data_IF_954043442940
#
_entry.id   IF_954043442940
#
_cell.length_a   1.000
_cell.length_b   1.000
_cell.length_c   1.000
_cell.angle_alpha   90.00
_cell.angle_beta   90.00
_cell.angle_gamma   90.00
#
_symmetry.space_group_name_H-M   'P 1'
#
loop_
_entity.id
_entity.type
_entity.pdbx_description
1 polymer ?
#
# COMPACT_ATOMS: atom_id res chain seq x y z
N UNK A 1 6.83 -17.95 4.78
CA UNK A 1 6.90 -17.96 6.29
C UNK A 1 5.41 -18.31 6.51
N UNK A 2 5.10 -18.79 8.09
CA UNK A 2 4.00 -18.65 8.84
C UNK A 2 3.69 -17.26 8.76
N UNK A 3 4.43 -16.61 9.48
CA UNK A 3 4.08 -14.74 9.45
C UNK A 3 3.66 -14.36 8.16
N UNK A 4 3.80 -14.73 6.81
CA UNK A 4 3.22 -14.09 5.45
C UNK A 4 1.80 -15.35 5.07
N UNK A 5 1.15 -15.72 5.98
CA UNK A 5 0.39 -16.75 5.91
C UNK A 5 -0.57 -16.57 4.59
N UNK A 6 -0.50 -15.18 4.07
CA UNK A 6 -1.65 -14.85 2.94
C UNK A 6 -0.52 -14.49 1.63
N UNK A 7 0.78 -14.91 1.83
CA UNK A 7 1.58 -14.42 0.62
C UNK A 7 0.61 -14.39 -0.59
N UNK A 8 -0.15 -13.36 -1.18
CA UNK A 8 -0.72 -13.57 -2.24
C UNK A 8 -0.49 -13.46 -3.42
N UNK A 9 -1.06 -14.07 -4.40
CA UNK A 9 -0.43 -14.43 -6.10
C UNK A 9 -0.20 -12.92 -6.58
N UNK A 10 -1.12 -12.26 -5.64
CA UNK A 10 -0.47 -10.60 -6.31
C UNK A 10 0.71 -9.92 -6.45
N UNK A 11 1.50 -10.74 -5.56
CA UNK A 11 2.81 -10.34 -5.63
C UNK A 11 3.71 -10.76 -6.39
N UNK A 12 3.18 -11.77 -7.12
CA UNK A 12 3.97 -12.88 -7.91
C UNK A 12 3.59 -11.75 -9.72
N UNK A 13 2.53 -11.58 -9.77
CA UNK A 13 1.63 -11.32 -10.74
C UNK A 13 2.24 -9.66 -10.93
N UNK A 14 2.41 -8.96 -9.73
CA UNK A 14 2.83 -7.42 -10.04
C UNK A 14 4.37 -7.73 -10.84
N UNK A 15 5.40 -8.90 -10.20
CA UNK A 15 6.55 -8.78 -10.55
C UNK A 15 6.97 -9.23 -11.72
N UNK A 16 5.72 -10.11 -12.55
CA UNK A 16 5.72 -10.53 -13.94
C UNK A 16 5.18 -9.30 -14.60
N UNK A 17 4.12 -8.68 -14.32
CA UNK A 17 3.85 -6.96 -15.00
C UNK A 17 4.68 -6.56 -14.63
N UNK A 18 5.38 -5.93 -14.17
CA UNK A 18 7.17 -5.16 -14.41
C UNK A 18 7.40 -5.46 -14.81
N UNK A 19 8.14 -7.08 -15.29
CA UNK A 19 9.11 -7.60 -15.59
C UNK A 19 8.40 -7.28 -17.26
N UNK A 20 7.45 -7.56 -17.01
CA UNK A 20 6.62 -7.49 -18.85
C UNK A 20 6.79 -6.04 -19.36
N UNK A 21 6.36 -5.08 -18.24
CA UNK A 21 6.35 -3.97 -18.99
C UNK A 21 7.95 -3.49 -19.37
N UNK A 22 9.22 -3.75 -18.86
CA UNK A 22 10.17 -3.89 -19.01
C UNK A 22 10.98 -4.74 -20.44
N UNK A 23 10.70 -5.65 -20.01
CA UNK A 23 11.11 -6.08 -21.49
C UNK A 23 10.29 -6.02 -22.78
N UNK A 24 9.27 -5.70 -22.66
CA UNK A 24 8.20 -4.70 -23.45
C UNK A 24 8.38 -3.05 -24.14
N UNK A 25 9.52 -2.98 -22.98
CA UNK A 25 10.58 -1.42 -23.92
C UNK A 25 11.38 -1.58 -24.31
N UNK A 26 11.77 -2.77 -23.63
CA UNK A 26 13.41 -3.15 -24.64
C UNK A 26 13.17 -3.43 -25.78
N UNK A 27 11.96 -4.51 -26.55
CA UNK A 27 11.81 -5.13 -27.86
C UNK A 27 11.25 -3.39 -28.17
N UNK A 28 10.38 -2.63 -28.25
CA UNK A 28 10.30 -1.67 -29.00
C UNK A 28 11.22 -0.48 -29.00
N UNK A 29 12.15 -0.33 -28.06
CA UNK A 29 13.55 0.85 -28.30
C UNK A 29 14.47 -0.02 -29.26
N UNK A 30 14.78 -1.38 -29.27
CA UNK A 30 15.16 -2.75 -30.22
C UNK A 30 14.78 -2.26 -31.46
N UNK A 31 13.43 -2.30 -31.86
CA UNK A 31 12.96 -2.25 -33.12
C UNK A 31 13.13 -0.17 -33.36
N UNK A 32 13.21 0.31 -32.82
CA UNK A 32 13.44 1.73 -32.95
C UNK A 32 15.14 2.24 -33.80
N UNK A 33 15.92 1.05 -33.10
CA UNK A 33 17.46 0.92 -33.67
C UNK A 33 17.76 0.91 -34.83
N UNK A 34 16.86 -0.40 -35.28
CA UNK A 34 17.04 -1.25 -35.94
C UNK A 34 15.55 -0.96 -37.59
N UNK A 35 15.32 0.25 -37.08
CA UNK A 35 14.72 0.91 -38.74
C UNK A 35 15.34 0.71 -39.68
N UNK A 36 15.17 2.37 -40.40
CA UNK A 36 16.12 2.72 -42.15
C UNK A 36 17.28 2.63 -41.65
N UNK A 37 17.66 3.39 -40.61
CA UNK A 37 19.21 3.13 -40.63
C UNK A 37 19.67 2.86 -39.28
N UNK A 38 20.59 1.55 -39.07
CA UNK A 38 20.60 1.19 -38.15
C UNK A 38 21.60 2.10 -37.22
N UNK A 39 21.10 2.47 -35.74
CA UNK A 39 21.68 3.13 -35.25
C UNK A 39 22.24 2.98 -33.46
N UNK A 40 22.90 2.05 -33.54
CA UNK A 40 23.12 1.81 -31.89
C UNK A 40 22.98 3.02 -31.19
N UNK A 41 22.34 3.44 -30.20
CA UNK A 41 22.78 4.18 -28.69
C UNK A 41 24.15 3.58 -27.43
N UNK A 42 24.88 4.18 -27.46
CA UNK A 42 25.66 3.37 -26.54
C UNK A 42 25.78 4.28 -25.19
N UNK A 43 24.65 4.90 -24.85
CA UNK A 43 24.33 4.94 -23.69
C UNK A 43 23.18 4.31 -23.64
N UNK A 44 22.32 3.31 -24.23
CA UNK A 44 21.19 2.50 -24.05
C UNK A 44 21.94 1.17 -23.88
N UNK A 45 22.86 0.30 -23.29
CA UNK A 45 23.64 -0.53 -23.44
C UNK A 45 22.26 -1.57 -23.29
N UNK A 46 21.50 -1.81 -22.85
CA UNK A 46 20.67 -3.13 -22.84
C UNK A 46 19.46 -3.26 -24.33
N UNK A 47 19.21 -2.13 -24.56
CA UNK A 47 18.31 -1.98 -25.97
C UNK A 47 19.30 -2.35 -26.76
N UNK A 48 20.95 -2.10 -26.91
CA UNK A 48 21.70 -2.30 -27.87
C UNK A 48 21.92 -3.98 -27.73
N UNK A 49 21.72 -4.39 -26.60
CA UNK A 49 21.83 -6.08 -27.10
C UNK A 49 20.07 -7.05 -27.14
N UNK A 50 19.46 -6.31 -26.77
CA UNK A 50 17.95 -6.34 -28.01
C UNK A 50 18.33 -6.53 -29.30
N UNK A 51 18.92 -5.34 -29.49
CA UNK A 51 18.73 -4.59 -31.04
C UNK A 51 19.78 -5.51 -31.77
N UNK A 52 21.03 -6.25 -31.46
CA UNK A 52 21.82 -6.97 -32.06
C UNK A 52 20.91 -8.35 -31.86
N UNK A 53 20.31 -9.33 -31.02
CA UNK A 53 19.54 -10.24 -30.91
C UNK A 53 18.62 -10.35 -32.20
N UNK A 54 18.09 -9.25 -31.97
CA UNK A 54 17.03 -8.79 -33.58
C UNK A 54 17.43 -8.86 -34.48
N UNK A 55 18.62 -8.36 -34.86
CA UNK A 55 19.08 -7.17 -35.89
C UNK A 55 18.75 -8.80 -37.53
N UNK A 56 18.91 -9.96 -37.35
CA UNK A 56 19.32 -10.95 -38.38
C UNK A 56 16.98 -11.15 -38.96
N UNK A 57 16.29 -10.21 -37.78
CA UNK A 57 14.92 -10.53 -38.46
C UNK A 57 14.30 -10.21 -39.69
N UNK A 58 13.36 -10.72 -40.57
CA UNK A 58 13.56 -9.87 -41.49
C UNK A 58 12.31 -8.94 -41.13
N UNK A 59 11.94 -7.55 -41.61
CA UNK A 59 11.49 -6.41 -41.72
C UNK A 59 9.72 -6.86 -41.27
N UNK A 60 9.09 -7.78 -42.06
CA UNK A 60 7.60 -8.02 -41.77
C UNK A 60 7.69 -8.82 -39.87
N UNK A 61 8.89 -9.75 -39.80
CA UNK A 61 8.61 -10.11 -38.54
C UNK A 61 8.72 -8.78 -37.59
N UNK A 62 9.98 -8.18 -37.47
CA UNK A 62 10.44 -6.99 -36.81
C UNK A 62 9.33 -6.31 -36.51
N UNK A 63 8.94 -5.64 -37.65
CA UNK A 63 7.58 -5.06 -36.86
C UNK A 63 6.40 -5.69 -36.19
N UNK A 64 6.07 -6.69 -36.88
CA UNK A 64 4.92 -7.85 -35.99
C UNK A 64 5.56 -7.79 -34.48
N UNK A 65 6.81 -7.82 -34.01
CA UNK A 65 7.07 -7.95 -32.69
C UNK A 65 7.35 -7.02 -32.17
N UNK A 66 7.48 -5.47 -32.50
CA UNK A 66 7.33 -4.51 -32.35
C UNK A 66 6.03 -4.26 -32.06
N UNK A 67 4.94 -4.14 -32.98
CA UNK A 67 4.00 -4.18 -32.55
C UNK A 67 2.94 -4.46 -31.51
N UNK A 68 3.30 -5.65 -31.39
CA UNK A 68 2.66 -7.00 -30.10
C UNK A 68 2.74 -6.08 -29.47
N UNK A 69 4.21 -5.96 -29.09
CA UNK A 69 5.09 -5.56 -27.66
C UNK A 69 4.85 -4.46 -27.26
N UNK A 70 4.41 -3.37 -28.15
CA UNK A 70 4.02 -2.00 -28.22
C UNK A 70 2.56 -2.20 -27.34
N UNK A 71 1.49 -2.73 -28.10
CA UNK A 71 0.31 -3.12 -27.44
C UNK A 71 0.32 -3.78 -26.06
N UNK A 72 1.25 -4.95 -25.82
CA UNK A 72 0.96 -5.46 -24.66
C UNK A 72 1.78 -4.50 -23.37
N UNK A 73 2.64 -3.86 -23.61
CA UNK A 73 3.56 -2.80 -23.06
C UNK A 73 2.09 -1.68 -22.32
N UNK A 74 1.05 -1.32 -23.48
CA UNK A 74 0.12 -0.40 -23.13
C UNK A 74 -1.08 -1.00 -21.90
N UNK A 75 -1.19 -1.76 -22.51
CA UNK A 75 -2.33 -3.10 -21.74
C UNK A 75 -1.59 -2.85 -20.64
N UNK A 76 -0.15 -3.66 -20.27
CA UNK A 76 0.21 -4.25 -19.03
C UNK A 76 0.46 -2.59 -17.89
N UNK A 77 0.42 -1.33 -18.65
CA UNK A 77 0.72 -0.33 -17.76
C UNK A 77 -0.59 0.10 -17.34
N UNK A 78 -1.22 0.15 -18.24
CA UNK A 78 -2.85 0.49 -18.05
C UNK A 78 -3.81 -0.48 -17.01
N UNK A 79 -3.39 -2.02 -16.85
CA UNK A 79 -3.65 -3.03 -16.01
C UNK A 79 -3.30 -2.55 -14.25
N UNK A 80 -1.80 -2.26 -14.60
CA UNK A 80 -0.66 -1.87 -13.60
C UNK A 80 -1.56 -0.49 -12.60
N UNK A 81 -1.88 0.02 -13.29
CA UNK A 81 -2.71 1.76 -12.99
C UNK A 81 -3.64 1.24 -12.01
N UNK A 82 -4.63 0.19 -12.56
CA UNK A 82 -5.55 -0.04 -11.95
C UNK A 82 -5.60 -0.93 -10.64
N UNK A 83 -4.55 -1.53 -10.48
CA UNK A 83 -3.58 -2.54 -9.77
C UNK A 83 -2.87 -1.99 -8.32
N UNK A 84 -3.06 -1.23 -8.84
CA UNK A 84 -1.77 -0.45 -7.49
C UNK A 84 -2.84 0.11 -6.48
N UNK A 85 -3.78 0.58 -6.46
CA UNK A 85 -4.93 0.95 -5.56
C UNK A 85 -5.28 0.08 -4.73
N UNK A 86 -5.41 -1.09 -5.03
CA UNK A 86 -6.19 -2.61 -4.85
C UNK A 86 -5.13 -3.87 -4.35
N UNK A 87 -4.18 -3.26 -4.83
CA UNK A 87 -3.15 -4.64 -4.02
C UNK A 87 -1.69 -3.93 -3.03
N UNK A 88 -1.15 -5.01 -2.94
CA UNK A 88 0.37 -4.79 -2.13
C UNK A 88 0.55 -3.41 -2.66
N UNK A 89 0.43 -2.63 -3.36
CA UNK A 89 1.31 -2.09 -4.44
C UNK A 89 0.82 -0.38 -4.16
N UNK A 90 -0.18 -0.50 -2.99
CA UNK A 90 -0.45 0.68 -2.55
C UNK A 90 0.58 1.75 -1.81
N UNK A 91 1.15 1.10 -1.33
CA UNK A 91 1.99 1.73 -0.68
C UNK A 91 2.68 2.65 -1.32
N UNK A 92 2.87 2.28 -2.76
CA UNK A 92 3.73 3.58 -3.61
C UNK A 92 2.64 5.17 -3.95
N UNK A 93 1.92 4.96 -3.25
CA UNK A 93 0.82 6.19 -3.21
C UNK A 93 0.92 6.32 -2.06
N UNK A 94 0.58 5.90 -0.69
CA UNK A 94 0.90 5.78 0.59
C UNK A 94 1.90 6.04 1.52
N UNK A 95 2.93 5.62 1.41
CA UNK A 95 4.30 6.12 1.56
C UNK A 95 4.50 7.55 1.85
N UNK A 96 4.34 8.22 0.75
CA UNK A 96 4.71 9.54 0.28
C UNK A 96 4.17 10.67 1.45
N UNK A 97 2.99 10.76 1.42
CA UNK A 97 1.70 11.43 2.43
C UNK A 97 2.60 11.18 3.57
N UNK A 98 2.71 9.77 4.20
CA UNK A 98 3.06 9.39 5.43
C UNK A 98 4.13 10.03 5.86
N UNK A 99 5.05 9.94 4.92
CA UNK A 99 6.55 10.30 5.26
C UNK A 99 6.83 11.78 5.44
N UNK A 100 6.04 12.54 4.36
CA UNK A 100 5.94 13.84 4.53
C UNK A 100 5.09 14.46 5.82
N UNK A 101 3.77 13.85 6.15
CA UNK A 101 3.16 14.30 7.15
C UNK A 101 3.20 13.31 8.28
N UNK A 102 4.41 12.92 8.67
CA UNK A 102 4.57 11.96 10.25
C UNK A 102 4.03 12.46 11.45
N UNK A 103 3.91 12.08 12.47
CA UNK A 103 4.04 13.07 13.13
C UNK A 103 5.32 13.01 14.24
N UNK A 104 5.60 14.39 14.93
CA UNK A 104 6.73 14.60 15.18
C UNK A 104 6.64 15.01 17.27
N UNK A 105 5.24 14.72 17.60
CA UNK A 105 5.12 15.10 18.69
C UNK A 105 5.66 13.65 19.45
N UNK A 106 6.03 14.18 21.07
CA UNK A 106 7.03 13.02 22.04
C UNK A 106 5.83 12.02 21.78
N UNK A 107 6.48 10.35 22.01
CA UNK A 107 6.24 9.15 22.28
C UNK A 107 4.95 9.28 23.44
N UNK A 108 3.99 8.52 23.08
CA UNK A 108 2.84 8.76 24.23
C UNK A 108 2.02 9.75 24.28
N UNK A 109 2.36 10.85 23.59
CA UNK A 109 1.65 12.07 22.87
C UNK A 109 -0.02 11.35 22.25
N UNK A 110 -1.05 11.74 23.12
CA UNK A 110 -2.44 11.31 22.69
C UNK A 110 -3.71 12.23 22.26
N UNK A 111 -4.03 12.42 21.06
CA UNK A 111 -5.06 13.42 20.97
C UNK A 111 -6.19 13.76 22.42
N UNK A 112 -6.12 14.93 22.40
CA UNK A 112 -7.45 15.22 23.40
C UNK A 112 -8.88 14.69 23.04
N UNK A 113 -9.38 13.89 24.16
CA UNK A 113 -10.47 13.51 24.04
C UNK A 113 -12.12 14.07 23.48
N UNK A 114 -12.15 15.09 23.37
CA UNK A 114 -13.26 15.91 22.99
C UNK A 114 -12.20 17.42 22.56
N UNK A 115 -12.54 18.47 21.39
CA UNK A 115 -12.05 19.60 21.47
C UNK A 115 -13.48 20.47 21.57
N UNK A 116 -13.22 21.75 21.99
CA UNK A 116 -14.42 22.76 21.69
C UNK A 116 -14.16 23.48 20.29
N UNK A 117 -15.37 24.38 20.54
CA UNK A 117 -16.01 24.85 18.80
C UNK A 117 -14.45 26.18 18.46
N UNK A 118 -13.50 25.99 19.43
CA UNK A 118 -12.04 26.91 19.16
C UNK A 118 -11.04 26.23 19.28
N UNK A 119 -10.89 24.85 18.60
CA UNK A 119 -9.96 23.20 18.84
C UNK A 119 -9.38 23.85 19.60
N UNK A 120 -9.50 24.05 21.01
CA UNK A 120 -9.12 23.68 22.69
C UNK A 120 -9.46 22.54 23.33
N UNK A 121 -8.48 21.93 23.87
CA UNK A 121 -9.18 20.45 24.82
C UNK A 121 -9.96 20.79 25.98
N UNK A 122 -11.02 19.84 25.96
CA UNK A 122 -11.80 20.04 26.65
C UNK A 122 -11.45 19.45 28.27
N UNK A 123 -11.53 19.94 29.30
CA UNK A 123 -11.10 19.49 30.38
C UNK A 123 -11.94 18.26 31.43
N UNK A 124 -11.32 17.34 31.75
CA UNK A 124 -12.10 16.04 32.10
C UNK A 124 -13.64 16.26 32.93
N UNK A 125 -13.70 17.53 33.53
CA UNK A 125 -14.75 17.53 34.70
C UNK A 125 -15.88 18.53 33.44
N UNK A 126 -15.63 18.76 32.32
CA UNK A 126 -16.59 19.33 31.38
C UNK A 126 -16.71 18.71 30.08
N UNK A 127 -16.82 17.21 30.25
CA UNK A 127 -16.67 16.67 29.27
C UNK A 127 -18.28 16.12 29.34
N UNK A 128 -18.57 16.25 27.70
CA UNK A 128 -20.10 15.90 27.13
C UNK A 128 -19.91 14.30 27.30
N UNK A 129 -20.49 14.04 28.25
CA UNK A 129 -20.47 12.06 28.11
C UNK A 129 -21.41 11.74 27.09
N UNK A 130 -22.77 12.33 26.79
CA UNK A 130 -23.52 12.06 26.23
C UNK A 130 -23.15 12.18 24.46
N UNK A 131 -22.33 13.07 24.17
CA UNK A 131 -21.81 13.25 23.16
C UNK A 131 -19.92 12.32 22.64
N UNK A 132 -19.61 12.09 23.64
CA UNK A 132 -18.01 11.99 24.02
C UNK A 132 -17.69 10.39 23.04
N UNK A 133 -17.33 10.57 21.87
CA UNK A 133 -16.85 9.44 21.34
C UNK A 133 -15.47 9.09 21.90
N UNK A 134 -15.07 7.90 22.23
CA UNK A 134 -13.52 7.34 22.94
C UNK A 134 -12.78 6.44 22.13
N UNK A 135 -12.15 6.86 21.40
CA UNK A 135 -11.07 6.03 20.36
C UNK A 135 -11.76 6.08 19.16
N UNK A 136 -11.70 4.63 18.50
CA UNK A 136 -12.42 4.52 17.46
C UNK A 136 -13.40 3.04 17.56
N UNK A 137 -14.43 3.84 17.26
CA UNK A 137 -16.01 3.10 17.43
C UNK A 137 -16.29 2.21 16.10
N UNK A 138 -16.20 3.48 15.31
CA UNK A 138 -16.73 2.92 13.47
C UNK A 138 -15.47 3.57 12.54
N UNK A 139 -16.05 3.01 11.44
CA UNK A 139 -14.34 3.55 10.08
C UNK A 139 -14.04 4.70 9.96
N UNK A 140 -15.33 5.89 10.58
CA UNK A 140 -15.30 7.00 9.88
C UNK A 140 -14.80 7.99 11.04
N UNK A 141 -14.36 7.21 12.36
CA UNK A 141 -14.12 7.85 13.25
C UNK A 141 -12.46 8.04 13.50
N UNK A 142 -11.33 7.37 12.26
CA UNK A 142 -10.19 7.33 12.01
C UNK A 142 -9.62 8.71 11.67
N UNK A 143 -9.11 9.48 12.29
CA UNK A 143 -8.09 10.34 11.62
C UNK A 143 -7.92 10.14 9.76
N UNK A 144 -7.63 10.85 8.62
CA UNK A 144 -7.09 11.12 7.55
C UNK A 144 -6.08 10.21 7.45
N UNK A 145 -4.91 10.35 8.63
CA UNK A 145 -3.77 9.54 8.57
C UNK A 145 -3.67 8.32 9.10
N UNK A 146 -4.46 8.28 9.91
CA UNK A 146 -4.87 6.83 10.42
C UNK A 146 -5.53 5.64 9.08
N UNK A 147 -6.32 6.38 8.38
CA UNK A 147 -6.98 5.79 7.18
C UNK A 147 -5.84 5.75 6.14
N UNK A 148 -4.64 6.84 5.52
CA UNK A 148 -3.89 6.53 4.92
C UNK A 148 -2.63 5.21 5.08
N UNK A 149 -2.47 4.94 6.72
CA UNK A 149 -1.58 4.34 7.03
C UNK A 149 -1.81 2.63 6.08
N UNK A 150 -2.85 2.71 6.04
CA UNK A 150 -3.40 1.00 5.66
C UNK A 150 -3.30 1.23 4.32
N UNK A 151 -2.83 2.40 3.57
CA UNK A 151 -2.78 2.14 1.92
C UNK A 151 -0.69 2.80 2.02
N UNK A 152 -0.60 2.81 3.28
CA UNK A 152 1.39 2.96 2.78
C UNK A 152 2.02 1.45 3.30
N UNK A 153 1.33 1.13 3.93
CA UNK A 153 1.25 -0.65 4.73
C UNK A 153 1.91 -1.33 3.75
N UNK A 154 3.60 -1.72 3.45
CA UNK A 154 4.59 -2.35 2.96
C UNK A 154 3.96 -4.25 3.32
N UNK A 155 3.29 -4.51 3.88
CA UNK A 155 2.97 -5.54 4.35
C UNK A 155 4.67 -6.48 4.66
N UNK A 156 5.69 -5.63 5.29
CA UNK A 156 6.76 -6.10 5.52
C UNK A 156 7.33 -7.16 6.94
N UNK A 157 6.07 -6.95 7.86
CA UNK A 157 6.12 -7.65 9.11
C UNK A 157 7.21 -7.38 9.61
N UNK A 158 7.42 -6.28 9.95
CA UNK A 158 8.59 -5.57 10.59
C UNK A 158 7.81 -5.40 12.18
N UNK A 159 6.69 -5.06 12.35
CA UNK A 159 6.15 -3.87 13.41
C UNK A 159 5.40 -5.64 13.91
N UNK A 160 5.25 -6.68 13.37
CA UNK A 160 4.94 -7.98 14.16
C UNK A 160 5.61 -8.53 14.93
N UNK A 161 7.24 -8.65 13.93
CA UNK A 161 8.46 -8.74 14.15
C UNK A 161 9.39 -8.52 15.51
N UNK A 162 8.56 -7.32 16.23
CA UNK A 162 9.28 -6.49 16.76
C UNK A 162 7.99 -6.45 18.01
N UNK A 163 6.66 -7.15 17.82
CA UNK A 163 5.71 -6.71 19.08
C UNK A 163 5.69 -7.92 19.81
N UNK A 164 5.94 -7.87 21.24
CA UNK A 164 5.84 -8.46 22.47
C UNK A 164 4.78 -9.10 22.53
N UNK A 165 3.37 -8.69 22.18
CA UNK A 165 2.39 -9.22 22.02
C UNK A 165 2.48 -10.74 21.17
N UNK A 166 2.37 -10.18 20.09
CA UNK A 166 2.47 -11.00 19.08
C UNK A 166 3.34 -12.67 19.22
N UNK A 167 4.48 -11.94 19.66
CA UNK A 167 5.89 -12.85 20.00
C UNK A 167 5.85 -13.88 21.36
N UNK A 168 4.75 -13.06 22.17
CA UNK A 168 4.42 -14.28 23.23
C UNK A 168 3.09 -15.22 23.09
N UNK A 169 2.51 -15.32 21.67
CA UNK A 169 1.43 -15.97 21.08
C UNK A 169 0.30 -15.53 21.45
N UNK A 170 0.22 -14.35 21.79
CA UNK A 170 -1.19 -13.54 21.87
C UNK A 170 -1.89 -13.27 20.33
N UNK A 171 -2.87 -12.97 20.03
CA UNK A 171 -3.79 -12.46 19.14
C UNK A 171 -3.45 -11.59 18.43
N UNK A 172 -2.51 -10.62 19.03
CA UNK A 172 -2.57 -8.98 18.23
C UNK A 172 -1.09 -9.24 17.25
N UNK A 173 -1.48 -8.73 15.78
CA UNK A 173 -0.89 -8.78 15.00
C UNK A 173 -0.88 -7.02 14.58
N UNK A 174 0.32 -6.52 15.08
CA UNK A 174 -0.05 -4.70 14.46
C UNK A 174 0.26 -4.90 12.70
N UNK A 175 1.01 -5.80 12.16
CA UNK A 175 1.09 -5.35 10.83
C UNK A 175 -0.80 -5.54 10.51
N UNK A 176 -1.64 -7.01 10.81
CA UNK A 176 -2.80 -6.91 10.49
C UNK A 176 -3.81 -5.57 10.81
N UNK A 177 -3.79 -5.13 12.06
CA UNK A 177 -4.61 -4.13 12.40
C UNK A 177 -4.56 -3.25 11.02
N UNK A 178 -3.20 -2.54 11.04
CA UNK A 178 -3.26 -1.87 9.48
C UNK A 178 -3.72 -2.07 8.35
N UNK A 179 -3.54 -3.72 8.30
CA UNK A 179 -4.15 -4.42 6.82
C UNK A 179 -5.54 -4.03 6.66
N UNK A 180 -5.98 -4.28 8.00
CA UNK A 180 -7.53 -4.09 8.47
C UNK A 180 -8.33 -3.24 8.16
N UNK A 181 -7.53 -1.58 8.12
CA UNK A 181 -8.05 -1.10 8.21
C UNK A 181 -8.53 -0.61 6.42
N UNK A 182 -7.12 -0.90 5.96
CA UNK A 182 -7.48 -0.69 4.07
C UNK A 182 -8.80 -1.97 3.93
N UNK A 183 -8.38 -3.75 4.37
CA UNK A 183 -9.23 -4.30 3.54
C UNK A 183 -10.69 -3.79 4.24
N UNK A 184 -11.07 -2.94 4.95
CA UNK A 184 -12.57 -2.58 5.67
C UNK A 184 -13.13 -1.97 4.72
N UNK A 185 -12.38 -0.56 4.47
CA UNK A 185 -12.56 0.48 3.61
C UNK A 185 -12.64 0.11 2.17
N UNK A 186 -11.94 -1.07 1.73
CA UNK A 186 -11.91 -1.24 0.18
C UNK A 186 -13.01 -2.59 0.41
N UNK A 187 -13.43 -3.42 1.03
CA UNK A 187 -14.46 -4.29 1.14
C UNK A 187 -15.43 -3.27 1.18
N UNK A 188 -16.07 -2.37 2.31
CA UNK A 188 -17.57 -1.72 2.73
C UNK A 188 -17.51 0.07 2.19
N UNK A 189 -16.23 0.38 0.75
CA UNK A 189 -16.19 1.24 0.27
C UNK A 189 -17.16 2.32 -0.41
N UNK A 190 -18.42 1.55 -1.17
CA UNK A 190 -19.60 1.63 -1.70
C UNK A 190 -21.07 2.13 -0.06
N UNK A 191 -20.78 1.03 0.64
CA UNK A 191 -22.10 1.43 1.56
C UNK A 191 -21.25 2.64 2.47
N UNK A 192 -19.57 2.44 3.12
CA UNK A 192 -19.09 3.94 4.07
C UNK A 192 -19.80 5.48 2.70
N UNK A 193 -19.36 4.92 1.75
CA UNK A 193 -19.80 6.75 0.64
C UNK A 193 -21.12 6.74 0.41
N UNK A 194 -22.21 5.58 0.69
CA UNK A 194 -23.58 5.80 0.92
C UNK A 194 -24.32 6.60 1.85
N UNK A 195 -23.10 6.51 3.09
CA UNK A 195 -23.52 7.11 4.50
C UNK A 195 -24.20 6.18 4.88
N UNK A 196 -23.94 4.71 4.92
CA UNK A 196 -24.63 3.16 5.30
C UNK A 196 -23.67 2.91 6.40
N UNK A 197 -24.02 2.11 7.44
CA UNK A 197 -23.54 1.16 8.33
C UNK A 197 -23.05 -0.33 7.62
N UNK A 198 -21.73 -0.71 7.74
CA UNK A 198 -21.38 -2.23 7.15
C UNK A 198 -21.72 -3.13 8.32
N UNK A 199 -22.33 -4.22 8.27
CA UNK A 199 -22.77 -4.97 9.21
C UNK A 199 -21.52 -5.36 10.14
N UNK A 200 -20.31 -5.67 9.37
CA UNK A 200 -18.72 -5.98 10.39
C UNK A 200 -18.82 -4.61 11.04
N UNK A 201 -18.65 -4.67 12.26
CA UNK A 201 -17.82 -3.34 12.81
C UNK A 201 -16.20 -3.46 12.50
N UNK A 202 -15.66 -2.64 12.30
CA UNK A 202 -14.33 -2.31 12.62
C UNK A 202 -13.47 -3.10 13.59
N UNK A 203 -14.06 -3.06 14.68
CA UNK A 203 -13.53 -3.50 15.71
C UNK A 203 -13.75 -5.19 15.99
N UNK A 204 -14.66 -5.71 15.04
CA UNK A 204 -15.38 -6.95 15.20
C UNK A 204 -13.95 -7.87 14.27
N UNK A 205 -13.92 -7.04 13.20
CA UNK A 205 -12.64 -7.19 11.87
C UNK A 205 -11.57 -6.99 12.71
N UNK A 206 -10.78 -6.53 13.70
CA UNK A 206 -9.50 -6.21 14.67
C UNK A 206 -9.77 -7.43 15.71
N UNK A 207 -11.10 -8.48 15.70
CA UNK A 207 -10.94 -9.03 16.77
C UNK A 207 -11.09 -8.25 18.46
N UNK A 208 -11.89 -8.22 18.98
CA UNK A 208 -11.56 -7.45 20.59
C UNK A 208 -10.06 -7.94 21.55
N UNK A 209 -9.90 -9.37 21.46
CA UNK A 209 -8.89 -9.90 21.91
C UNK A 209 -7.58 -8.98 21.49
N UNK A 210 -7.49 -8.91 20.29
CA UNK A 210 -5.99 -8.87 19.76
C UNK A 210 -6.27 -7.22 20.40
N UNK A 211 -7.02 -6.19 20.52
CA UNK A 211 -7.44 -4.59 20.85
C UNK A 211 -6.36 -5.07 22.26
N UNK A 212 -7.31 -6.05 23.01
CA UNK A 212 -6.50 -5.71 24.37
C UNK A 212 -5.57 -6.37 24.56
N UNK A 213 -4.83 -7.59 23.69
CA UNK A 213 -3.41 -8.08 24.02
C UNK A 213 -2.64 -7.09 23.55
N UNK A 214 -2.87 -5.46 23.31
CA UNK A 214 -1.89 -4.48 22.74
C UNK A 214 -1.16 -3.78 24.36
N UNK A 215 -0.06 -3.59 24.24
CA UNK A 215 1.25 -3.45 25.97
C UNK A 215 1.11 -2.00 25.77
N UNK A 216 1.21 -0.87 24.79
CA UNK A 216 1.29 0.14 24.52
C UNK A 216 2.78 0.16 24.62
N UNK A 217 3.41 -0.29 23.90
CA UNK A 217 4.81 -0.08 24.28
C UNK A 217 5.75 1.11 22.70
N UNK A 218 4.87 0.93 21.99
CA UNK A 218 5.52 2.11 20.89
C UNK A 218 6.51 1.02 19.87
N UNK A 219 6.76 -0.26 19.96
CA UNK A 219 8.07 -1.05 19.20
C UNK A 219 7.57 -1.05 17.85
N UNK A 220 6.45 -1.61 17.30
CA UNK A 220 5.73 -1.64 16.17
C UNK A 220 5.52 -0.12 15.22
N UNK A 221 5.83 1.13 15.66
CA UNK A 221 5.54 2.22 15.33
C UNK A 221 7.21 2.31 15.25
N UNK A 222 7.91 2.41 16.35
CA UNK A 222 8.99 2.67 15.92
C UNK A 222 10.02 1.62 14.83
N UNK A 223 9.83 0.46 14.69
CA UNK A 223 10.08 -0.43 13.64
C UNK A 223 9.35 -0.24 12.44
N UNK A 224 8.37 0.76 12.10
CA UNK A 224 8.22 1.05 10.65
C UNK A 224 8.41 1.62 9.91
N UNK A 225 9.47 1.54 8.95
CA UNK A 225 10.36 2.19 7.68
C UNK A 225 9.25 3.29 7.01
N UNK A 226 8.23 3.06 6.82
CA UNK A 226 6.98 4.20 6.65
C UNK A 226 5.99 4.91 7.44
N UNK A 227 6.96 5.52 8.94
CA UNK A 227 6.19 5.72 9.60
C UNK A 227 4.48 5.87 9.92
N UNK A 228 4.33 4.82 10.20
CA UNK A 228 3.22 3.94 10.05
C UNK A 228 2.46 4.30 11.90
N UNK A 229 1.53 4.76 12.49
CA UNK A 229 1.62 5.21 13.73
C UNK A 229 -0.25 4.20 14.26
#
# INVERSE_FOLDING_TARGET
>A
PEKLKNSSLEGVLILFAILGIVLTAFIVEAGYMLGDNIHYNNWEPIGVIFAKQMQNMDDNTLQTIVDVSYWLHMILIGGFLVEIPQTKHSHLIGTIPNVMFQDHEHMGAMNPLQLDDNNIAVKTDDLDFENLTLGVNKFEDFTWRQLSDGWACTACARCQDVCPAYNSGKTLNPMQIIMDVKNYGKKHGNLLLAGEAPEETIVERFTPDAIWACTTCYACVTACPVHIE
#
